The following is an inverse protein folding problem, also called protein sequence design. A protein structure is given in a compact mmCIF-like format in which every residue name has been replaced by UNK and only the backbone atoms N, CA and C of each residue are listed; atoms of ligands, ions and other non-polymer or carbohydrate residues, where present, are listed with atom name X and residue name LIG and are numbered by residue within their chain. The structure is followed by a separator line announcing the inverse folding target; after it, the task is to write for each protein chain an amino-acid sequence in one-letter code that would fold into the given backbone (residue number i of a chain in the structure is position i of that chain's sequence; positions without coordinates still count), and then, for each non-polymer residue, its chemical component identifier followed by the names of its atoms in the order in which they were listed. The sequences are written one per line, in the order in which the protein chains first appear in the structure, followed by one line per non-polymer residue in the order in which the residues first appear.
data_IF_979029165732
#
_entry.id   IF_979029165732
#
_cell.length_a   1.000
_cell.length_b   1.000
_cell.length_c   1.000
_cell.angle_alpha   90.00
_cell.angle_beta   90.00
_cell.angle_gamma   90.00
#
_symmetry.space_group_name_H-M   'P 1'
#
loop_
_entity.id
_entity.type
_entity.pdbx_description
1 polymer ?
#
# COMPACT_ATOMS: atom_id res chain seq x y z
N UNK A 1 16.10 -27.53 -31.11
CA UNK A 1 15.11 -26.85 -30.51
C UNK A 1 14.38 -28.24 -30.71
N UNK A 2 13.52 -28.37 -28.43
CA UNK A 2 12.50 -29.14 -28.99
C UNK A 2 11.26 -28.17 -29.85
N UNK A 3 10.38 -29.54 -30.38
CA UNK A 3 9.48 -29.43 -31.12
C UNK A 3 7.98 -29.50 -30.60
N UNK A 4 7.83 -28.76 -29.63
CA UNK A 4 6.64 -28.57 -28.89
C UNK A 4 5.26 -28.24 -29.22
N UNK A 5 4.47 -29.44 -29.24
CA UNK A 5 3.26 -29.32 -29.52
C UNK A 5 2.16 -27.97 -28.57
N UNK A 6 1.42 -27.43 -29.62
CA UNK A 6 0.35 -26.33 -28.36
C UNK A 6 -0.19 -26.71 -27.56
N UNK A 7 -0.65 -28.15 -27.32
CA UNK A 7 -1.64 -28.77 -26.52
C UNK A 7 -1.27 -29.01 -25.18
N UNK A 8 0.75 -29.35 -25.29
CA UNK A 8 1.50 -29.43 -23.72
C UNK A 8 1.03 -27.59 -22.99
N UNK A 9 1.86 -26.81 -23.76
CA UNK A 9 1.96 -25.44 -23.12
C UNK A 9 0.48 -24.84 -22.46
N UNK A 10 -0.54 -25.16 -23.05
CA UNK A 10 -1.75 -24.45 -22.53
C UNK A 10 -2.04 -25.37 -21.17
N UNK A 11 -1.66 -26.81 -21.74
CA UNK A 11 -1.78 -27.70 -20.09
C UNK A 11 -1.15 -27.22 -18.96
N UNK A 12 0.42 -27.16 -19.45
CA UNK A 12 1.43 -26.78 -18.59
C UNK A 12 1.25 -25.66 -17.76
N UNK A 13 0.70 -24.78 -18.11
CA UNK A 13 0.23 -23.63 -18.40
C UNK A 13 -0.90 -23.45 -16.96
N UNK A 14 -2.13 -23.83 -17.52
CA UNK A 14 -3.01 -24.26 -16.40
C UNK A 14 -2.85 -25.21 -15.47
N UNK A 15 -1.88 -26.35 -15.43
CA UNK A 15 -1.39 -27.13 -13.94
C UNK A 15 0.13 -26.63 -13.57
N UNK A 16 0.02 -24.98 -13.92
CA UNK A 16 1.46 -24.78 -13.14
C UNK A 16 0.77 -23.05 -12.70
N UNK A 17 -0.27 -22.73 -13.21
CA UNK A 17 -0.99 -21.76 -12.37
C UNK A 17 -1.80 -21.92 -12.22
N UNK A 18 -2.91 -23.17 -12.65
CA UNK A 18 -4.42 -23.16 -12.25
C UNK A 18 -4.54 -22.62 -10.71
N UNK A 19 -4.03 -22.38 -10.10
CA UNK A 19 -4.37 -22.15 -8.59
C UNK A 19 -3.81 -20.89 -7.66
N UNK A 20 -3.72 -19.92 -8.75
CA UNK A 20 -3.14 -18.87 -8.62
C UNK A 20 -4.40 -17.68 -8.85
N UNK A 21 -4.55 -17.34 -7.46
CA UNK A 21 -6.11 -16.24 -7.84
C UNK A 21 -4.97 -15.00 -8.11
N UNK A 22 -5.70 -14.06 -9.07
CA UNK A 22 -4.50 -12.93 -8.92
C UNK A 22 -5.37 -11.84 -8.59
N UNK A 23 -5.12 -11.24 -7.62
CA UNK A 23 -6.08 -10.26 -6.35
C UNK A 23 -5.90 -9.10 -7.36
N UNK A 24 -7.99 -8.30 -7.45
CA UNK A 24 -8.06 -7.88 -8.41
C UNK A 24 -7.63 -6.18 -8.01
N UNK A 25 -7.30 -5.34 -8.52
CA UNK A 25 -6.99 -4.06 -8.37
C UNK A 25 -7.60 -3.30 -7.36
N UNK A 26 -9.01 -3.62 -7.53
CA UNK A 26 -10.16 -3.42 -6.19
C UNK A 26 -9.61 -4.19 -4.98
N UNK A 27 -9.57 -5.79 -5.45
CA UNK A 27 -9.30 -5.89 -4.02
C UNK A 27 -8.30 -5.64 -3.10
N UNK A 28 -7.14 -5.53 -3.82
CA UNK A 28 -5.82 -4.79 -3.34
C UNK A 28 -6.19 -3.22 -2.80
N UNK A 29 -7.16 -2.53 -3.70
CA UNK A 29 -6.82 -0.81 -3.05
C UNK A 29 -8.23 -1.15 -2.16
N UNK A 30 -8.99 -1.87 -2.01
CA UNK A 30 -10.32 -2.04 -0.71
C UNK A 30 -9.42 -2.22 0.68
N UNK A 31 -8.33 -3.57 0.88
CA UNK A 31 -7.04 -3.65 1.85
C UNK A 31 -6.65 -2.05 1.95
N UNK A 32 -5.68 -1.66 1.45
CA UNK A 32 -4.81 -0.50 1.16
C UNK A 32 -5.22 0.24 1.44
N UNK A 33 -6.89 0.93 1.97
CA UNK A 33 -7.68 2.23 1.81
C UNK A 33 -7.52 1.22 3.71
N UNK A 34 -8.12 0.56 4.32
CA UNK A 34 -8.65 0.34 5.22
C UNK A 34 -7.18 0.71 6.12
N UNK A 35 -6.22 -0.15 5.54
CA UNK A 35 -4.82 -0.21 6.31
C UNK A 35 -4.52 1.03 6.62
N UNK A 36 -4.46 2.27 5.57
CA UNK A 36 -4.16 3.50 5.57
C UNK A 36 -5.00 4.29 6.34
N UNK A 37 -6.46 3.74 6.84
CA UNK A 37 -7.19 4.61 7.37
C UNK A 37 -6.97 4.41 8.82
N UNK A 38 -6.87 3.11 8.86
CA UNK A 38 -6.33 2.56 10.68
C UNK A 38 -5.07 3.66 10.54
N UNK A 39 -3.50 3.61 10.19
CA UNK A 39 -2.41 3.87 10.06
C UNK A 39 -3.21 5.84 10.56
N UNK A 40 -3.63 6.50 9.67
CA UNK A 40 -4.01 7.67 10.18
C UNK A 40 -5.18 7.94 11.10
N UNK A 41 -5.52 7.00 12.00
CA UNK A 41 -6.06 7.09 13.27
C UNK A 41 -5.44 6.80 13.99
N UNK A 42 -4.04 6.26 14.36
CA UNK A 42 -3.51 5.79 15.47
C UNK A 42 -1.80 6.64 15.28
N UNK A 43 -2.15 7.21 14.24
CA UNK A 43 -0.29 8.30 14.20
C UNK A 43 -0.68 9.24 15.39
N UNK A 44 0.11 9.38 16.07
CA UNK A 44 0.44 10.73 16.75
C UNK A 44 1.32 11.57 16.38
N UNK A 45 1.47 12.70 16.07
CA UNK A 45 2.04 13.80 15.47
C UNK A 45 3.26 14.12 16.43
N UNK A 46 4.52 13.80 16.44
CA UNK A 46 5.42 14.62 17.16
C UNK A 46 5.72 15.60 17.40
N UNK A 47 6.07 16.40 16.22
CA UNK A 47 7.02 16.98 15.45
C UNK A 47 5.89 17.87 14.85
N UNK A 48 5.79 19.09 14.80
CA UNK A 48 4.80 20.05 14.22
C UNK A 48 4.68 19.67 12.02
N UNK A 49 6.19 20.35 12.02
CA UNK A 49 6.65 19.38 10.73
C UNK A 49 5.47 18.11 10.42
N UNK A 50 5.50 17.10 10.87
CA UNK A 50 4.89 15.93 10.91
C UNK A 50 3.49 16.24 10.06
N UNK A 51 2.77 17.60 10.73
CA UNK A 51 1.26 17.54 10.57
C UNK A 51 0.89 17.55 8.83
N UNK A 52 2.43 18.08 8.56
CA UNK A 52 2.24 18.07 6.48
C UNK A 52 2.21 16.95 6.32
N UNK A 53 2.81 15.82 6.80
CA UNK A 53 2.63 14.68 6.36
C UNK A 53 1.54 13.67 6.14
N UNK A 54 0.77 14.35 7.39
CA UNK A 54 -0.44 13.75 7.66
C UNK A 54 -1.99 14.58 6.37
N UNK A 55 -1.41 15.64 6.52
CA UNK A 55 -2.39 16.33 5.43
C UNK A 55 -2.14 15.56 4.26
N UNK A 56 -0.73 15.02 3.96
CA UNK A 56 -0.53 14.65 3.03
C UNK A 56 -1.02 13.24 2.20
N UNK A 57 -0.52 12.49 3.35
CA UNK A 57 -1.79 10.86 3.27
C UNK A 57 -3.16 11.51 3.37
N UNK A 58 -3.73 12.54 3.47
CA UNK A 58 -5.73 12.45 3.69
C UNK A 58 -5.59 13.11 2.26
N UNK A 59 -5.07 13.91 1.48
CA UNK A 59 -5.27 14.19 0.37
C UNK A 59 -5.18 13.44 -0.90
N UNK A 60 -3.88 12.41 -0.80
CA UNK A 60 -3.84 11.27 -1.72
C UNK A 60 -4.60 10.06 -1.55
N UNK A 61 -5.13 9.47 0.04
CA UNK A 61 -6.39 8.82 0.81
C UNK A 61 -7.62 9.53 -0.53
N UNK A 62 -7.95 10.55 -0.42
CA UNK A 62 -9.12 11.35 -1.14
C UNK A 62 -8.95 11.25 -2.50
N UNK A 63 -8.04 11.72 -3.24
CA UNK A 63 -7.61 11.29 -4.72
C UNK A 63 -7.52 9.96 -5.11
N UNK A 64 -7.21 8.81 -3.74
CA UNK A 64 -7.67 7.75 -3.83
C UNK A 64 -9.21 7.03 -4.21
N UNK A 65 -9.75 7.69 -3.45
CA UNK A 65 -11.04 7.24 -3.83
C UNK A 65 -11.70 8.28 -4.95
N UNK A 66 -11.24 9.11 -5.27
CA UNK A 66 -12.16 9.92 -6.45
C UNK A 66 -12.15 9.01 -7.85
N UNK A 67 -10.56 8.41 -7.56
CA UNK A 67 -10.02 7.44 -8.60
C UNK A 67 -10.77 6.27 -8.74
N UNK A 68 -11.52 5.67 -7.60
CA UNK A 68 -11.78 4.14 -7.44
C UNK A 68 -13.35 4.61 -8.15
N UNK A 69 -14.00 5.86 -7.49
CA UNK A 69 -15.70 6.28 -8.08
C UNK A 69 -15.63 6.24 -9.59
N UNK A 70 -14.92 6.61 -10.39
CA UNK A 70 -14.66 6.57 -11.73
C UNK A 70 -14.09 4.93 -12.17
N UNK A 71 -14.03 4.38 -11.40
CA UNK A 71 -13.59 2.65 -12.19
C UNK A 71 -12.20 2.77 -12.20
N UNK A 72 -11.75 3.58 -11.94
CA UNK A 72 -10.05 3.65 -11.89
C UNK A 72 -8.94 2.88 -10.95
N UNK A 73 -9.22 1.64 -10.55
CA UNK A 73 -8.56 0.86 -9.38
C UNK A 73 -7.01 0.72 -9.57
N UNK A 74 -7.02 1.13 -10.41
CA UNK A 74 -5.15 0.95 -11.07
C UNK A 74 -4.52 2.14 -10.05
N UNK A 75 -5.19 3.18 -10.72
CA UNK A 75 -4.79 4.36 -10.28
C UNK A 75 -5.55 4.85 -8.89
N UNK A 76 -6.48 4.44 -8.44
CA UNK A 76 -7.00 4.55 -7.24
C UNK A 76 -5.70 3.46 -6.14
N UNK A 77 -5.03 2.63 -6.64
CA UNK A 77 -4.32 1.82 -5.60
C UNK A 77 -3.09 2.68 -5.47
N UNK A 78 -2.13 3.08 -6.74
CA UNK A 78 -1.34 3.81 -6.77
C UNK A 78 -1.70 4.98 -5.63
N UNK A 79 -2.42 5.80 -5.49
CA UNK A 79 -2.33 6.63 -4.84
C UNK A 79 -2.83 6.56 -3.64
N UNK A 80 -3.44 5.46 -3.34
CA UNK A 80 -3.54 4.89 -1.58
C UNK A 80 -1.99 4.04 -0.46
N UNK A 81 -1.44 4.01 -1.98
CA UNK A 81 0.21 3.26 -1.70
C UNK A 81 1.43 4.50 -1.95
N UNK A 82 0.95 5.78 -2.00
CA UNK A 82 1.61 6.71 -2.17
C UNK A 82 1.24 7.57 -0.65
N UNK A 83 -0.23 7.38 -0.78
CA UNK A 83 -0.81 7.82 0.83
C UNK A 83 -0.25 7.54 1.74
N UNK A 84 -0.36 5.95 2.38
CA UNK A 84 0.62 5.27 3.02
C UNK A 84 1.70 5.56 2.98
N UNK A 85 2.62 5.98 2.00
CA UNK A 85 4.45 5.83 2.25
C UNK A 85 4.26 7.56 3.32
N UNK A 86 3.17 8.55 2.71
CA UNK A 86 3.67 9.45 3.94
C UNK A 86 3.84 9.52 5.40
N UNK A 87 3.22 8.36 5.54
CA UNK A 87 3.07 7.97 7.20
C UNK A 87 3.98 7.31 7.66
N UNK A 88 4.68 6.35 6.70
CA UNK A 88 5.77 5.47 6.86
C UNK A 88 7.27 5.91 6.71
N UNK A 89 7.18 7.21 5.98
CA UNK A 89 8.05 7.82 5.97
C UNK A 89 8.11 9.29 6.87
N UNK A 90 7.41 9.47 7.89
CA UNK A 90 7.38 10.35 8.71
C UNK A 90 7.13 9.33 10.33
N UNK A 91 6.80 8.19 10.28
CA UNK A 91 7.46 7.20 11.14
C UNK A 91 8.97 6.92 11.02
N UNK A 92 9.64 7.21 10.26
CA UNK A 92 10.97 6.53 10.05
C UNK A 92 11.50 7.97 10.64
N UNK A 93 11.06 9.16 10.35
CA UNK A 93 11.92 10.19 10.39
C UNK A 93 11.87 10.61 11.43
N UNK A 94 11.27 9.94 12.38
CA UNK A 94 10.58 10.09 13.68
C UNK A 94 9.69 11.39 14.13
N UNK A 95 9.35 12.52 13.11
CA UNK A 95 8.35 13.59 13.51
C UNK A 95 6.85 12.50 13.65
N UNK A 96 6.88 11.17 13.59
CA UNK A 96 5.07 10.90 13.79
C UNK A 96 5.60 9.47 14.49
N UNK A 97 4.63 9.28 15.61
CA UNK A 97 4.58 7.75 16.42
C UNK A 97 3.45 7.06 15.96
N UNK A 98 3.57 5.62 15.46
CA UNK A 98 2.67 4.92 15.95
C UNK A 98 2.95 4.54 17.01
N UNK A 99 1.64 3.35 17.23
CA UNK A 99 1.14 2.73 18.62
C UNK A 99 1.61 1.35 17.95
N UNK A 100 2.00 0.72 17.19
CA UNK A 100 2.06 -0.68 16.92
C UNK A 100 3.10 -0.99 15.73
N UNK A 101 3.86 -1.58 15.57
CA UNK A 101 5.17 -2.09 15.04
C UNK A 101 4.90 -3.20 13.84
N UNK A 102 3.70 -3.95 13.39
CA UNK A 102 2.72 -4.17 12.68
C UNK A 102 2.04 -3.47 11.14
N UNK A 103 1.54 -2.24 11.95
CA UNK A 103 0.88 -1.20 10.58
C UNK A 103 2.23 -0.73 9.57
N UNK A 104 3.76 -0.45 9.92
CA UNK A 104 4.55 0.10 9.59
C UNK A 104 5.37 -0.55 8.94
N UNK A 105 5.95 -0.52 7.57
CA UNK A 105 6.71 -1.46 7.03
C UNK A 105 8.53 -1.20 7.62
N UNK A 106 8.41 0.48 8.19
CA UNK A 106 9.62 0.55 8.47
C UNK A 106 9.65 0.86 10.00
N UNK A 107 8.62 -0.21 10.85
CA UNK A 107 8.59 0.30 12.16
C UNK A 107 9.20 -0.78 12.61
N UNK A 108 10.67 -0.50 13.01
CA UNK A 108 11.44 -1.07 13.21
C UNK A 108 13.13 -0.25 13.98
N UNK A 109 13.19 0.01 15.16
CA UNK A 109 13.98 0.90 16.28
C UNK A 109 14.14 2.00 15.32
N UNK A 110 14.03 3.40 16.10
CA UNK A 110 14.50 4.70 16.04
C UNK A 110 15.89 4.44 16.33
N UNK A 111 16.37 4.90 15.10
CA UNK A 111 17.60 6.22 14.90
C UNK A 111 17.91 6.56 16.46
N UNK A 112 18.07 6.17 17.48
CA UNK A 112 18.86 7.01 18.70
C UNK A 112 20.51 6.62 18.36
N UNK A 113 21.12 7.50 17.25
CA UNK A 113 22.12 7.91 17.29
C UNK A 113 22.61 8.56 15.62
N UNK A 114 22.61 9.78 16.14
CA UNK A 114 23.12 10.97 14.79
C UNK A 114 23.07 12.20 16.08
#
# INVERSE_FOLDING_TARGET
MPSWCPVSYTLWRKRRWGGLSVESAEEKWRRYVKVTEEALRRVKVVDPRGNRLVEMCRRYLEDSKYFAERGDYTTALAAVSYAHAWIDVGTYIGLLKGDDDQLFVLGGKGGAER
#
